data_IF_949722190883
#
_entry.id   IF_949722190883
#
_cell.length_a   1.000
_cell.length_b   1.000
_cell.length_c   1.000
_cell.angle_alpha   90.00
_cell.angle_beta   90.00
_cell.angle_gamma   90.00
#
_symmetry.space_group_name_H-M   'P 1'
#
loop_
_entity.id
_entity.type
_entity.pdbx_description
1 polymer ?
#
# COMPACT_ATOMS: atom_id res chain seq x y z
N UNK A 1 -20.92 0.36 8.35
CA UNK A 1 -20.83 0.15 9.72
C UNK A 1 -20.51 -1.74 9.59
N UNK A 2 -21.68 -1.97 8.82
CA UNK A 2 -21.50 -3.67 9.17
C UNK A 2 -19.89 -4.27 8.66
N UNK A 3 -19.25 -3.62 7.62
CA UNK A 3 -18.02 -3.90 6.97
C UNK A 3 -17.18 -4.02 8.44
N UNK A 4 -16.89 -2.72 9.21
CA UNK A 4 -16.17 -2.84 10.40
C UNK A 4 -16.26 -4.06 11.60
N UNK A 5 -17.64 -4.24 11.43
CA UNK A 5 -17.77 -5.12 12.04
C UNK A 5 -17.50 -6.66 11.91
N UNK A 6 -17.34 -7.16 10.41
CA UNK A 6 -16.97 -8.19 10.34
C UNK A 6 -15.60 -8.28 9.81
N UNK A 7 -14.66 -7.24 9.45
CA UNK A 7 -12.96 -6.81 9.78
C UNK A 7 -12.70 -7.23 11.18
N UNK A 8 -13.58 -6.58 12.01
CA UNK A 8 -12.84 -6.90 13.39
C UNK A 8 -13.39 -8.45 14.02
N UNK A 9 -14.51 -9.15 13.40
CA UNK A 9 -14.44 -10.43 13.87
C UNK A 9 -13.60 -11.48 12.88
N UNK A 10 -12.85 -11.37 12.11
CA UNK A 10 -12.15 -11.57 11.31
C UNK A 10 -10.72 -11.79 11.96
N UNK A 11 -10.34 -10.03 12.25
CA UNK A 11 -8.85 -10.23 12.65
C UNK A 11 -8.79 -10.99 13.96
N UNK A 12 -10.10 -10.91 14.80
CA UNK A 12 -10.28 -11.44 16.17
C UNK A 12 -9.96 -13.40 16.18
N UNK A 13 -10.66 -13.68 15.14
CA UNK A 13 -10.76 -15.07 14.77
C UNK A 13 -8.68 -15.21 14.31
N UNK A 14 -8.40 -14.44 13.55
CA UNK A 14 -6.84 -14.67 12.93
C UNK A 14 -6.05 -14.59 14.21
N UNK A 15 -6.45 -13.51 14.84
CA UNK A 15 -5.57 -13.68 16.40
C UNK A 15 -5.36 -14.93 17.32
N UNK A 16 -6.56 -15.47 17.77
CA UNK A 16 -6.96 -17.09 17.87
C UNK A 16 -6.41 -17.91 17.26
N UNK A 17 -6.43 -18.25 15.76
CA UNK A 17 -6.03 -19.28 15.37
C UNK A 17 -4.28 -18.58 15.54
N UNK A 18 -3.60 -17.84 15.03
CA UNK A 18 -1.93 -17.78 15.52
C UNK A 18 -1.85 -17.77 17.04
N UNK A 19 -2.75 -17.75 18.07
CA UNK A 19 -2.35 -18.11 19.07
C UNK A 19 -2.40 -19.44 19.18
N UNK A 20 -4.04 -20.01 19.30
CA UNK A 20 -3.76 -21.43 19.26
C UNK A 20 -2.20 -22.19 18.74
N UNK A 21 -2.41 -21.86 17.34
CA UNK A 21 -1.19 -22.47 16.27
C UNK A 21 0.34 -21.97 17.32
N UNK A 22 0.72 -20.93 17.55
CA UNK A 22 1.86 -20.80 18.50
C UNK A 22 1.95 -21.75 19.87
N UNK A 23 1.15 -21.97 20.53
CA UNK A 23 0.66 -22.97 21.51
C UNK A 23 0.79 -24.18 20.88
N UNK A 24 0.39 -24.39 20.01
CA UNK A 24 0.35 -26.18 19.54
C UNK A 24 2.06 -26.47 19.12
N UNK A 25 3.32 -25.36 18.49
CA UNK A 25 4.02 -25.48 18.16
C UNK A 25 5.32 -25.44 19.21
N UNK A 26 4.61 -24.54 20.17
CA UNK A 26 5.81 -24.34 21.25
C UNK A 26 5.56 -25.92 22.61
N UNK A 27 4.23 -26.79 22.62
CA UNK A 27 4.40 -28.04 22.84
C UNK A 27 5.05 -29.03 21.87
N UNK A 28 5.04 -28.71 20.92
CA UNK A 28 5.97 -29.73 19.86
C UNK A 28 7.14 -29.65 19.68
N UNK A 29 7.79 -28.31 20.25
CA UNK A 29 9.05 -28.12 20.19
C UNK A 29 9.80 -28.72 21.89
N UNK A 30 8.76 -28.33 22.99
CA UNK A 30 9.27 -28.82 24.69
C UNK A 30 9.05 -30.40 24.26
N UNK A 31 8.68 -31.32 23.01
CA UNK A 31 8.41 -32.79 23.35
C UNK A 31 9.96 -33.01 23.61
N UNK A 32 11.00 -32.42 23.03
CA UNK A 32 12.56 -33.07 22.81
C UNK A 32 12.58 -34.06 21.54
N UNK A 33 11.58 -34.34 20.93
CA UNK A 33 11.46 -35.23 19.56
C UNK A 33 11.86 -34.39 18.19
N UNK A 34 13.06 -34.79 17.46
CA UNK A 34 14.01 -33.50 15.97
C UNK A 34 12.87 -33.26 15.06
N UNK A 35 11.75 -34.26 14.96
CA UNK A 35 10.89 -34.22 14.06
C UNK A 35 9.63 -33.34 14.20
N UNK A 36 9.63 -33.39 15.53
CA UNK A 36 8.30 -32.60 16.19
C UNK A 36 9.19 -30.95 15.98
N UNK A 37 10.12 -30.47 16.83
CA UNK A 37 10.73 -29.46 16.61
C UNK A 37 10.41 -29.25 15.06
N UNK A 38 11.61 -29.60 14.39
CA UNK A 38 11.19 -29.30 12.98
C UNK A 38 9.96 -28.84 12.29
N UNK A 39 8.48 -29.99 12.64
CA UNK A 39 7.41 -29.18 12.04
C UNK A 39 6.62 -28.07 12.78
N UNK A 40 7.04 -27.96 13.92
CA UNK A 40 6.80 -26.73 15.27
C UNK A 40 7.13 -25.55 14.48
N UNK A 41 8.77 -25.82 14.05
CA UNK A 41 9.12 -24.44 13.68
C UNK A 41 8.73 -23.85 12.25
N UNK A 42 8.41 -25.18 11.51
CA UNK A 42 7.99 -24.42 9.88
C UNK A 42 6.51 -23.93 10.10
N UNK A 43 5.47 -25.00 10.99
CA UNK A 43 4.18 -24.26 11.46
C UNK A 43 4.24 -22.76 12.12
N UNK A 44 5.37 -22.24 13.11
CA UNK A 44 5.42 -21.53 13.25
C UNK A 44 5.89 -20.18 12.45
N UNK A 45 6.44 -20.17 10.82
CA UNK A 45 6.88 -19.30 10.25
C UNK A 45 5.82 -19.10 9.48
N UNK A 46 4.52 -19.59 8.95
CA UNK A 46 3.62 -19.27 8.17
C UNK A 46 2.73 -17.95 8.77
N UNK A 47 2.17 -18.26 10.27
CA UNK A 47 1.51 -17.28 10.77
C UNK A 47 2.49 -15.74 10.89
N UNK A 48 3.58 -15.75 11.21
CA UNK A 48 5.17 -14.58 10.83
C UNK A 48 5.32 -14.09 10.00
N UNK A 49 5.29 -15.04 8.92
CA UNK A 49 4.80 -14.38 7.40
C UNK A 49 4.21 -13.76 6.94
N UNK A 50 2.56 -14.54 7.60
CA UNK A 50 1.25 -13.31 7.42
C UNK A 50 1.35 -11.88 7.71
N UNK A 51 1.86 -12.65 9.24
CA UNK A 51 1.83 -11.07 10.39
C UNK A 51 2.69 -9.90 9.41
N UNK A 52 3.83 -10.19 8.87
CA UNK A 52 5.11 -9.45 8.52
C UNK A 52 4.00 -8.53 6.67
N UNK A 53 3.75 -9.71 6.05
CA UNK A 53 3.11 -9.28 4.74
C UNK A 53 1.55 -7.68 5.01
N UNK A 54 0.75 -8.46 6.16
CA UNK A 54 0.08 -7.26 6.28
C UNK A 54 0.53 -6.10 6.97
N UNK A 55 1.54 -5.81 8.06
CA UNK A 55 2.47 -5.06 8.84
C UNK A 55 2.93 -4.04 7.23
N UNK A 56 3.41 -4.56 6.42
CA UNK A 56 4.28 -3.99 4.95
C UNK A 56 2.62 -3.46 3.99
N UNK A 57 1.53 -4.30 3.65
CA UNK A 57 0.46 -3.77 3.28
C UNK A 57 0.17 -2.28 4.12
N UNK A 58 -0.08 -2.91 5.30
CA UNK A 58 -0.83 -1.35 6.52
C UNK A 58 0.30 -0.29 6.47
N UNK A 59 1.42 -0.59 6.26
CA UNK A 59 2.14 0.58 6.54
C UNK A 59 2.60 1.50 4.78
N UNK A 60 2.24 0.67 3.86
CA UNK A 60 2.25 1.11 2.43
C UNK A 60 0.57 2.56 2.25
N UNK A 61 -1.01 1.46 3.01
CA UNK A 61 -1.99 2.13 2.97
C UNK A 61 -1.73 3.47 3.99
N UNK A 62 -1.27 3.67 5.07
CA UNK A 62 -1.09 4.60 6.05
C UNK A 62 -0.47 5.94 5.30
N UNK A 63 1.06 5.26 4.97
CA UNK A 63 1.62 6.62 4.29
C UNK A 63 1.42 6.92 2.67
N UNK A 64 0.17 6.23 2.00
CA UNK A 64 -0.64 7.23 1.09
C UNK A 64 -1.53 7.66 1.69
N UNK A 65 -2.70 7.58 2.53
CA UNK A 65 -3.58 8.13 3.26
C UNK A 65 -3.02 9.62 3.60
N UNK A 66 -1.57 9.39 4.13
CA UNK A 66 -0.84 10.61 4.87
C UNK A 66 -0.42 11.53 3.96
N UNK A 67 -0.11 11.15 2.91
CA UNK A 67 0.08 11.56 1.22
C UNK A 67 -1.25 12.63 0.90
N UNK A 68 -2.26 12.38 0.56
CA UNK A 68 -3.38 12.32 0.31
C UNK A 68 -4.26 13.63 1.16
N UNK A 69 -4.21 13.39 2.58
CA UNK A 69 -4.71 14.36 3.41
C UNK A 69 -3.26 15.40 2.92
N UNK A 70 -2.33 15.37 3.06
CA UNK A 70 -1.67 16.85 2.90
C UNK A 70 -1.98 17.22 1.78
N UNK A 71 -2.21 16.88 0.56
CA UNK A 71 -2.21 17.60 -0.37
C UNK A 71 -3.84 18.27 -0.22
N UNK A 72 -4.76 17.52 0.48
CA UNK A 72 -5.57 18.31 1.08
C UNK A 72 -5.24 19.08 1.40
N UNK A 73 -5.08 19.14 2.17
CA UNK A 73 -4.79 20.60 3.27
C UNK A 73 -3.87 21.88 2.89
N UNK A 74 -2.99 21.59 1.94
CA UNK A 74 -2.08 21.87 1.19
C UNK A 74 -2.87 23.08 0.05
N UNK A 75 -4.55 22.68 -0.13
CA UNK A 75 -4.86 22.66 -0.91
C UNK A 75 -4.73 22.70 -2.78
N UNK A 76 -3.10 21.88 -2.61
CA UNK A 76 -2.52 21.41 -3.85
C UNK A 76 -2.78 20.10 -4.47
N UNK A 77 -4.42 19.90 -3.96
CA UNK A 77 -4.43 18.64 -5.04
C UNK A 77 -4.39 18.92 -6.36
N UNK A 78 -4.56 17.54 -6.75
CA UNK A 78 -4.03 18.45 -8.67
C UNK A 78 -5.80 18.41 -8.86
N UNK A 79 -5.84 19.75 -9.64
CA UNK A 79 -7.14 19.95 -10.43
C UNK A 79 -7.77 18.53 -10.97
N UNK A 80 -8.76 17.79 -10.14
CA UNK A 80 -8.57 16.40 -10.65
C UNK A 80 -9.40 16.76 -12.74
N UNK A 81 -8.17 16.27 -13.08
CA UNK A 81 -8.32 17.08 -14.44
C UNK A 81 -9.62 15.92 -14.65
N UNK A 82 -10.88 16.73 -15.60
CA UNK A 82 -12.02 16.99 -15.66
C UNK A 82 -12.29 15.74 -16.57
N UNK A 83 -11.11 14.64 -16.58
CA UNK A 83 -11.06 13.50 -17.72
C UNK A 83 -12.42 13.36 -18.24
N UNK A 84 -12.84 13.30 -19.60
CA UNK A 84 -13.98 12.42 -19.92
C UNK A 84 -14.40 11.11 -19.22
N UNK A 85 -15.37 10.58 -18.89
CA UNK A 85 -15.58 9.50 -18.40
C UNK A 85 -16.23 8.97 -19.07
N UNK A 86 -15.79 7.32 -19.28
CA UNK A 86 -16.66 6.46 -19.91
C UNK A 86 -18.03 6.01 -19.12
N UNK A 87 -19.20 5.53 -20.07
CA UNK A 87 -20.28 5.19 -19.44
C UNK A 87 -20.63 3.99 -18.11
N UNK A 88 -19.32 3.69 -18.22
CA UNK A 88 -18.81 2.01 -16.98
C UNK A 88 -17.89 3.33 -15.86
N UNK A 89 -17.96 4.49 -15.77
CA UNK A 89 -17.10 5.18 -14.84
C UNK A 89 -15.50 5.14 -14.79
N UNK A 90 -14.88 4.52 -15.97
CA UNK A 90 -13.99 4.92 -16.24
C UNK A 90 -13.13 5.85 -16.84
N UNK A 91 -12.10 6.54 -17.03
CA UNK A 91 -11.47 7.14 -17.56
C UNK A 91 -11.33 7.01 -19.17
N UNK A 92 -11.34 7.78 -20.08
CA UNK A 92 -11.38 7.11 -20.99
C UNK A 92 -9.58 7.18 -21.29
N UNK A 93 -9.28 6.24 -22.04
CA UNK A 93 -7.53 5.82 -22.40
C UNK A 93 -7.15 7.14 -23.02
N UNK A 94 -7.57 7.60 -24.05
CA UNK A 94 -7.31 9.06 -24.48
C UNK A 94 -6.30 9.66 -23.66
N UNK A 95 -7.53 10.43 -22.81
CA UNK A 95 -7.73 11.17 -21.71
C UNK A 95 -6.49 10.67 -20.59
N UNK A 96 -6.38 9.80 -20.26
CA UNK A 96 -5.72 9.38 -19.40
C UNK A 96 -4.15 9.52 -19.79
N UNK A 97 -4.03 8.97 -20.94
CA UNK A 97 -2.52 8.63 -21.77
C UNK A 97 -2.03 10.64 -22.23
N UNK A 98 -2.85 10.95 -22.86
CA UNK A 98 -2.48 12.84 -22.30
C UNK A 98 -1.68 13.58 -21.12
N UNK A 99 -3.32 12.76 -20.04
CA UNK A 99 -3.01 13.34 -18.91
C UNK A 99 -1.66 12.89 -17.76
N UNK A 100 -0.89 11.67 -18.28
CA UNK A 100 0.30 10.91 -18.44
C UNK A 100 1.26 11.65 -19.37
N UNK A 101 1.52 12.02 -20.40
CA UNK A 101 2.16 12.63 -20.94
C UNK A 101 3.00 14.29 -20.72
N UNK A 102 1.16 14.61 -20.20
CA UNK A 102 1.82 16.37 -19.29
C UNK A 102 2.15 15.77 -18.09
N UNK A 103 2.24 15.35 -16.91
CA UNK A 103 2.57 15.06 -15.77
C UNK A 103 3.86 14.03 -16.19
N UNK A 104 3.96 13.45 -16.73
CA UNK A 104 5.69 13.13 -17.10
C UNK A 104 6.84 14.33 -17.42
N UNK A 105 5.90 15.40 -18.27
CA UNK A 105 7.17 16.40 -18.12
C UNK A 105 6.60 17.31 -17.32
N UNK A 106 5.91 17.29 -16.34
CA UNK A 106 6.28 18.23 -15.41
C UNK A 106 6.85 17.60 -14.21
N UNK A 107 6.96 16.10 -14.24
CA UNK A 107 8.05 15.60 -13.28
C UNK A 107 9.67 15.07 -13.30
N UNK A 108 9.67 15.60 -14.96
CA UNK A 108 11.08 15.60 -15.61
C UNK A 108 11.58 17.01 -15.40
N UNK A 109 10.92 17.89 -15.62
CA UNK A 109 11.07 19.22 -15.05
C UNK A 109 11.64 19.78 -13.66
N UNK A 110 10.73 18.89 -12.75
CA UNK A 110 11.25 18.83 -11.67
C UNK A 110 11.02 17.41 -10.59
N UNK A 111 12.38 16.66 -10.75
CA UNK A 111 11.99 15.67 -10.30
C UNK A 111 12.19 15.57 -9.01
N UNK A 112 12.71 16.21 -8.08
CA UNK A 112 12.68 17.08 -6.46
C UNK A 112 11.26 16.46 -5.79
N UNK A 113 10.36 17.62 -6.52
CA UNK A 113 8.87 17.73 -6.43
C UNK A 113 7.62 16.18 -6.07
N UNK A 114 7.67 16.25 -4.57
CA UNK A 114 7.12 14.89 -4.50
C UNK A 114 5.71 15.15 -5.15
N UNK A 115 5.30 16.19 -5.20
CA UNK A 115 3.72 16.46 -5.64
C UNK A 115 3.82 15.57 -7.02
N UNK A 116 4.69 16.30 -8.01
CA UNK A 116 4.74 15.49 -9.37
C UNK A 116 4.57 13.77 -9.56
N UNK A 117 5.48 13.37 -8.60
CA UNK A 117 5.76 11.93 -8.76
C UNK A 117 3.99 11.47 -7.88
N UNK A 118 3.58 12.34 -7.08
CA UNK A 118 2.27 11.80 -7.00
C UNK A 118 1.26 11.49 -7.81
N UNK A 119 1.34 12.54 -8.68
CA UNK A 119 0.59 12.68 -10.38
C UNK A 119 0.72 11.71 -11.05
N UNK A 120 1.79 11.41 -10.96
CA UNK A 120 2.19 10.25 -12.42
C UNK A 120 1.74 8.83 -11.36
N UNK A 121 1.77 8.72 -9.98
CA UNK A 121 1.38 7.56 -9.65
C UNK A 121 -0.41 7.41 -10.24
N UNK A 122 -1.27 8.39 -10.17
CA UNK A 122 -2.42 8.61 -10.07
C UNK A 122 -2.39 8.30 -11.80
N UNK A 123 -1.97 8.78 -12.70
CA UNK A 123 -1.51 8.65 -14.12
C UNK A 123 -1.55 7.44 -14.68
N UNK A 124 -0.23 6.49 -14.12
CA UNK A 124 -0.14 5.34 -14.32
C UNK A 124 -1.04 3.90 -13.84
N UNK A 125 -2.07 4.73 -12.46
CA UNK A 125 -2.99 3.72 -12.30
C UNK A 125 -4.60 3.85 -13.16
N UNK A 126 -4.38 5.18 -13.44
CA UNK A 126 -5.69 5.41 -14.62
C UNK A 126 -5.41 4.70 -15.91
N UNK A 127 -4.17 4.38 -16.03
CA UNK A 127 -3.57 3.71 -17.43
C UNK A 127 -3.45 2.00 -17.07
N UNK A 128 -3.71 1.88 -16.11
CA UNK A 128 -3.88 0.54 -15.85
C UNK A 128 -2.50 -0.47 -15.01
N UNK A 129 -1.59 0.77 -15.38
CA UNK A 129 0.24 -0.17 -15.08
C UNK A 129 0.09 0.78 -13.52
N UNK A 130 -0.32 -1.03 -12.33
CA UNK A 130 -0.33 -1.14 -11.25
C UNK A 130 1.21 -0.83 -10.99
N UNK A 131 2.32 -1.70 -11.42
CA UNK A 131 3.39 -2.11 -10.81
C UNK A 131 4.43 -0.59 -11.43
N UNK A 132 4.16 0.89 -12.07
CA UNK A 132 4.62 1.75 -12.32
C UNK A 132 4.18 2.73 -11.42
N UNK A 133 2.44 2.67 -10.97
CA UNK A 133 1.94 3.38 -10.38
C UNK A 133 2.57 3.35 -9.08
N UNK A 134 3.16 2.18 -7.97
CA UNK A 134 3.25 2.09 -6.93
C UNK A 134 5.19 2.15 -6.40
N UNK A 135 5.68 2.50 -8.00
CA UNK A 135 7.15 2.80 -7.96
C UNK A 135 7.32 4.44 -8.02
N UNK A 136 6.56 5.42 -8.75
CA UNK A 136 6.07 6.43 -8.61
C UNK A 136 5.47 6.62 -6.78
N UNK A 137 4.65 6.19 -6.51
CA UNK A 137 4.27 6.54 -5.30
C UNK A 137 5.20 6.22 -3.97
N UNK A 138 5.99 5.05 -4.54
CA UNK A 138 6.68 5.03 -3.34
C UNK A 138 8.11 6.43 -3.55
N UNK A 139 8.58 6.63 -5.05
CA UNK A 139 9.32 7.75 -4.74
C UNK A 139 8.89 9.01 -4.26
N UNK A 140 7.26 9.49 -4.63
CA UNK A 140 6.84 10.56 -3.96
C UNK A 140 6.57 10.69 -2.28
N UNK A 141 6.55 9.50 -1.45
CA UNK A 141 7.04 9.26 -0.50
C UNK A 141 7.91 9.33 -0.11
N UNK A 142 9.40 9.10 -0.52
CA UNK A 142 10.86 9.29 -0.23
C UNK A 142 11.45 10.48 -0.42
N UNK A 143 11.04 11.48 -1.26
CA UNK A 143 10.93 12.83 -1.54
C UNK A 143 10.20 13.29 -0.17
N UNK A 144 9.31 13.22 -0.16
CA UNK A 144 8.03 13.58 0.84
C UNK A 144 8.73 13.58 2.69
N UNK A 145 9.58 12.40 2.73
CA UNK A 145 10.52 12.21 3.64
C UNK A 145 11.52 13.25 3.71
N UNK A 146 12.33 13.22 2.63
CA UNK A 146 13.58 13.88 2.83
C UNK A 146 13.53 15.67 2.72
N UNK A 147 12.04 16.35 2.00
CA UNK A 147 11.73 17.57 2.61
C UNK A 147 11.23 17.70 4.14
N UNK A 148 10.44 16.82 4.49
CA UNK A 148 10.02 16.71 6.01
C UNK A 148 11.02 16.99 7.21
N UNK A 149 12.51 16.36 6.27
CA UNK A 149 13.80 16.09 7.28
C UNK A 149 14.78 17.30 7.20
N UNK A 150 14.35 18.31 6.23
CA UNK A 150 15.25 19.46 5.97
C UNK A 150 15.00 20.58 5.94
N UNK A 151 13.84 20.72 6.85
CA UNK A 151 12.74 21.95 7.40
C UNK A 151 12.67 21.58 8.81
#
# INVERSE_FOLDING_TARGET
MRARWVVAVLVAVLAVYFYLISRTSLDMIGSGRPVAVGLGIGILLLPIIGAVLVVFELRFGFRTQHLARRLLAEDAMPEEPQLPVRPSGRVEREAADAYFESVRTEVEATPEDWRGWYKLSVAYNLSGDRKRAREAMRRSIALEGEERTAG
#
